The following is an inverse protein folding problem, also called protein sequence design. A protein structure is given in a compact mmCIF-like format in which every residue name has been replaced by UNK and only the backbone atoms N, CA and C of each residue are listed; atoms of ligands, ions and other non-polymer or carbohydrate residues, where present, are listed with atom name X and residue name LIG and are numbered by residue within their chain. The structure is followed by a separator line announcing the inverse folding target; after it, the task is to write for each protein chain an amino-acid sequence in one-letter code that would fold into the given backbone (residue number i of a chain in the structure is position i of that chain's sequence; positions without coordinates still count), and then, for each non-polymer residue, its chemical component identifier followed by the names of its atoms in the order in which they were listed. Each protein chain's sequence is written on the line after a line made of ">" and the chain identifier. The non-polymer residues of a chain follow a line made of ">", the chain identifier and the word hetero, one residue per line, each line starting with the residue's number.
data_IF_933294315876
#
_entry.id   IF_933294315876
#
_cell.length_a   1.000
_cell.length_b   1.000
_cell.length_c   1.000
_cell.angle_alpha   90.00
_cell.angle_beta   90.00
_cell.angle_gamma   90.00
#
_symmetry.space_group_name_H-M   'P 1'
#
loop_
_entity.id
_entity.type
_entity.pdbx_description
1 polymer ?
#
# COMPACT_ATOMS: atom_id res chain seq x y z
N UNK A 1 3.31 13.66 -31.58
CA UNK A 1 3.43 14.16 -30.11
C UNK A 1 1.82 13.29 -29.78
N UNK A 2 0.71 13.86 -30.74
CA UNK A 2 -0.54 12.96 -30.57
C UNK A 2 -0.79 11.56 -30.61
N UNK A 3 -0.59 10.81 -31.69
CA UNK A 3 -0.80 9.87 -32.29
C UNK A 3 -0.32 8.79 -30.82
N UNK A 4 1.23 9.00 -30.79
CA UNK A 4 1.92 8.33 -29.60
C UNK A 4 1.13 8.26 -28.71
N UNK A 5 0.74 9.65 -28.36
CA UNK A 5 -0.33 9.64 -26.45
C UNK A 5 -1.35 9.38 -26.71
N UNK A 6 -2.13 9.09 -27.79
CA UNK A 6 -3.25 8.37 -28.00
C UNK A 6 -2.95 6.70 -27.82
N UNK A 7 -1.95 6.22 -28.44
CA UNK A 7 -1.51 4.91 -28.25
C UNK A 7 -0.99 4.59 -26.86
N UNK A 8 -0.61 5.61 -26.19
CA UNK A 8 0.36 5.16 -24.73
C UNK A 8 -1.42 5.48 -23.81
N UNK A 9 -2.26 5.92 -23.48
CA UNK A 9 -3.37 6.11 -23.54
C UNK A 9 -4.70 4.73 -23.76
N UNK A 10 -4.37 4.36 -24.56
CA UNK A 10 -5.27 2.59 -24.82
C UNK A 10 -4.03 1.57 -23.87
N UNK A 11 -3.03 1.76 -23.85
CA UNK A 11 -2.24 0.52 -23.29
C UNK A 11 -2.48 1.19 -21.84
N UNK A 12 -2.53 2.33 -21.15
CA UNK A 12 -2.92 2.38 -19.76
C UNK A 12 -4.76 1.77 -19.12
N UNK A 13 -5.35 2.05 -20.37
CA UNK A 13 -6.68 1.67 -20.36
C UNK A 13 -7.09 -0.06 -20.01
N UNK A 14 -6.00 -0.51 -21.02
CA UNK A 14 -6.00 -1.77 -20.84
C UNK A 14 -5.63 -1.88 -19.72
N UNK A 15 -4.04 -1.93 -18.84
CA UNK A 15 -3.34 -2.26 -17.80
C UNK A 15 -4.63 -2.06 -16.43
N UNK A 16 -5.50 -0.89 -16.46
CA UNK A 16 -6.50 -0.27 -15.78
C UNK A 16 -7.46 -1.87 -15.56
N UNK A 17 -7.73 -2.47 -16.68
CA UNK A 17 -9.31 -2.50 -16.49
C UNK A 17 -8.82 -4.38 -16.40
N UNK A 18 -7.45 -4.60 -16.48
CA UNK A 18 -6.57 -5.82 -16.09
C UNK A 18 -6.44 -5.75 -14.14
N UNK A 19 -6.18 -4.76 -14.05
CA UNK A 19 -5.95 -4.47 -12.53
C UNK A 19 -7.23 -4.59 -11.93
N UNK A 20 -8.35 -3.78 -12.22
CA UNK A 20 -9.76 -3.86 -11.57
C UNK A 20 -10.01 -5.09 -11.46
N UNK A 21 -9.67 -5.88 -12.57
CA UNK A 21 -10.31 -7.50 -12.37
C UNK A 21 -9.49 -7.86 -11.24
N UNK A 22 -7.83 -8.01 -11.59
CA UNK A 22 -7.32 -8.83 -10.29
C UNK A 22 -7.45 -8.51 -9.12
N UNK A 23 -7.91 -7.13 -8.83
CA UNK A 23 -8.20 -6.57 -7.03
C UNK A 23 -9.42 -7.38 -7.28
N UNK A 24 -10.62 -7.10 -7.96
CA UNK A 24 -11.68 -7.33 -7.60
C UNK A 24 -11.77 -9.41 -6.93
N UNK A 25 -11.04 -10.27 -7.56
CA UNK A 25 -10.80 -11.44 -7.70
C UNK A 25 -10.09 -12.04 -5.78
N UNK A 26 -9.86 -10.96 -5.19
CA UNK A 26 -9.30 -11.06 -3.58
C UNK A 26 -10.33 -10.58 -2.92
N UNK A 27 -10.57 -11.21 -2.02
CA UNK A 27 -11.79 -10.84 -0.91
C UNK A 27 -11.39 -9.38 -0.27
N UNK A 28 -12.66 -8.22 -0.26
CA UNK A 28 -12.46 -6.96 0.74
C UNK A 28 -11.25 -7.34 1.79
N UNK A 29 -11.65 -8.12 2.47
CA UNK A 29 -11.32 -7.94 4.16
C UNK A 29 -9.45 -8.51 3.76
N UNK A 30 -9.13 -9.13 2.72
CA UNK A 30 -7.80 -9.68 2.41
C UNK A 30 -7.46 -8.55 1.77
N UNK A 31 -7.80 -7.05 1.57
CA UNK A 31 -6.86 -6.23 0.42
C UNK A 31 -6.33 -5.12 0.97
N UNK A 32 -5.84 -5.41 2.39
CA UNK A 32 -5.13 -4.80 3.46
C UNK A 32 -3.32 -4.93 3.13
N UNK A 33 -3.02 -3.86 3.16
CA UNK A 33 -1.68 -3.79 2.80
C UNK A 33 -1.04 -2.71 3.83
N UNK A 34 0.21 -3.20 4.48
CA UNK A 34 1.34 -1.67 5.06
C UNK A 34 2.13 -1.49 4.41
N UNK A 35 2.05 -0.45 4.15
CA UNK A 35 3.62 0.30 3.16
C UNK A 35 4.43 1.21 4.35
N UNK A 36 5.31 1.98 3.21
CA UNK A 36 6.27 2.81 4.01
C UNK A 36 5.89 4.15 4.59
N UNK A 37 5.11 4.92 3.74
CA UNK A 37 4.41 5.80 3.48
C UNK A 37 2.87 6.12 3.16
N UNK A 38 2.13 6.97 3.61
CA UNK A 38 0.76 7.08 2.59
C UNK A 38 0.88 7.53 1.47
N UNK A 39 1.23 7.08 0.17
CA UNK A 39 0.93 7.58 -0.76
C UNK A 39 0.12 6.94 -2.06
N UNK A 40 -0.18 5.67 -1.54
CA UNK A 40 -1.07 4.88 -2.54
C UNK A 40 -2.55 5.66 -2.10
N UNK A 41 -3.02 6.28 -2.12
CA UNK A 41 -4.37 7.08 -1.52
C UNK A 41 -5.48 6.70 -3.24
N UNK A 42 -4.70 7.37 -4.14
CA UNK A 42 -5.26 6.80 -5.55
C UNK A 42 -5.67 5.26 -5.72
N UNK A 43 -4.80 4.73 -5.81
CA UNK A 43 -4.43 3.22 -5.65
C UNK A 43 -5.64 2.67 -5.61
N UNK A 44 -5.81 2.76 -3.42
CA UNK A 44 -6.46 2.25 -2.56
C UNK A 44 -8.22 2.52 -3.33
N UNK A 45 -8.28 4.00 -3.41
CA UNK A 45 -9.59 4.60 -4.05
C UNK A 45 -10.37 3.48 -5.55
N UNK A 46 -9.14 3.45 -6.20
CA UNK A 46 -9.42 3.59 -7.64
C UNK A 46 -9.61 1.30 -7.63
N UNK A 47 -8.67 0.72 -7.08
CA UNK A 47 -8.77 -0.52 -6.96
C UNK A 47 -9.42 -1.16 -5.36
N UNK A 48 -9.85 -0.44 -4.16
CA UNK A 48 -10.52 -1.00 -3.38
C UNK A 48 -9.54 -1.59 -2.66
N UNK A 49 -8.67 -0.99 -2.51
CA UNK A 49 -7.24 -1.64 -1.29
C UNK A 49 -7.13 -0.65 -0.36
N UNK A 50 -7.05 -0.89 1.03
CA UNK A 50 -6.71 -0.39 2.01
C UNK A 50 -5.24 -0.19 2.31
N UNK A 51 -4.50 0.51 2.19
CA UNK A 51 -3.32 1.04 2.88
C UNK A 51 -2.95 1.67 4.22
N UNK A 52 -2.14 0.87 4.62
CA UNK A 52 -1.85 1.45 6.15
C UNK A 52 -0.38 1.51 6.23
N UNK A 53 0.29 2.83 6.97
CA UNK A 53 1.52 3.39 6.83
C UNK A 53 1.71 3.92 7.95
N UNK A 54 3.51 3.77 8.88
CA UNK A 54 3.51 4.05 9.72
C UNK A 54 3.92 5.76 10.07
N UNK A 55 4.42 6.09 8.73
CA UNK A 55 4.21 7.52 8.39
C UNK A 55 3.42 7.86 7.95
N UNK A 56 2.87 9.79 7.43
CA UNK A 56 2.21 10.09 6.94
C UNK A 56 2.84 10.50 5.44
N UNK A 57 2.34 11.08 4.47
CA UNK A 57 2.46 11.51 3.28
C UNK A 57 3.91 12.04 2.97
N UNK A 58 4.62 12.72 4.14
CA UNK A 58 5.92 13.51 4.57
C UNK A 58 6.85 12.49 4.89
N UNK A 59 7.97 11.67 4.20
CA UNK A 59 8.44 11.44 4.39
C UNK A 59 9.58 11.46 5.53
N UNK A 60 9.77 12.74 5.47
CA UNK A 60 10.61 13.64 6.30
C UNK A 60 10.20 13.47 7.88
N UNK A 61 9.46 12.74 8.27
CA UNK A 61 8.70 12.55 9.89
C UNK A 61 9.40 11.26 10.17
N UNK A 62 10.41 11.13 10.86
CA UNK A 62 10.59 10.02 11.37
C UNK A 62 8.99 9.43 12.38
N UNK A 63 8.55 8.33 12.26
CA UNK A 63 7.11 7.84 13.58
C UNK A 63 7.96 7.25 14.43
N UNK A 64 7.33 8.14 15.48
CA UNK A 64 7.49 7.98 16.85
C UNK A 64 7.16 6.93 17.40
N UNK A 65 7.98 6.53 18.54
CA UNK A 65 7.82 4.74 18.95
C UNK A 65 6.26 4.79 19.87
N UNK A 66 5.36 5.89 19.35
CA UNK A 66 4.25 5.49 19.93
C UNK A 66 2.95 5.24 18.50
N UNK A 67 3.54 5.93 17.72
CA UNK A 67 2.95 5.42 16.61
C UNK A 67 2.99 4.40 15.89
N UNK A 68 4.78 3.76 16.04
CA UNK A 68 4.53 2.30 15.56
C UNK A 68 3.78 1.53 16.62
N UNK A 69 3.61 1.91 17.89
CA UNK A 69 3.15 0.78 18.98
C UNK A 69 1.67 0.84 18.47
N UNK A 70 1.03 2.06 18.18
CA UNK A 70 -0.27 1.82 17.65
C UNK A 70 -0.73 1.46 16.68
N UNK A 71 0.42 1.16 15.02
CA UNK A 71 0.14 0.59 14.08
C UNK A 71 0.19 -0.52 13.82
N UNK A 72 1.34 -1.51 15.13
CA UNK A 72 1.34 -2.86 15.41
C UNK A 72 -0.20 -3.29 16.08
N UNK A 73 -0.83 -2.84 17.00
CA UNK A 73 -1.84 -2.78 17.27
C UNK A 73 -3.27 -2.70 16.44
N UNK A 74 -2.64 -2.28 15.85
CA UNK A 74 -3.85 -1.83 14.48
C UNK A 74 -3.59 -2.99 13.14
N UNK A 75 -2.57 -3.33 12.88
CA UNK A 75 -2.15 -4.44 11.88
C UNK A 75 -2.90 -5.60 12.73
N UNK A 76 -2.41 -6.25 13.64
CA UNK A 76 -2.88 -7.75 14.48
C UNK A 76 -4.39 -7.51 14.92
N UNK A 77 -5.28 -6.26 14.81
CA UNK A 77 -6.81 -6.26 14.99
C UNK A 77 -7.39 -6.44 14.27
N UNK A 78 -6.74 -5.99 12.48
CA UNK A 78 -6.78 -6.06 11.12
C UNK A 78 -6.84 -7.14 10.27
N UNK A 79 -6.12 -7.70 11.16
CA UNK A 79 -5.21 -9.22 10.90
C UNK A 79 -4.63 -8.69 9.34
N UNK A 80 -4.28 -7.77 9.21
CA UNK A 80 -3.37 -7.60 7.78
C UNK A 80 -2.59 -8.54 7.42
N UNK A 81 -2.24 -8.94 6.47
CA UNK A 81 -1.44 -10.45 6.18
C UNK A 81 -0.27 -9.98 5.03
N UNK A 82 -0.23 -9.16 4.38
CA UNK A 82 0.67 -8.64 3.71
C UNK A 82 1.49 -6.86 3.99
N UNK A 83 2.64 -7.10 3.65
CA UNK A 83 3.42 -5.63 3.73
C UNK A 83 4.37 -5.62 2.52
N UNK A 84 4.21 -4.06 2.16
CA UNK A 84 5.62 -4.03 0.84
C UNK A 84 6.39 -2.56 1.07
N UNK A 85 7.56 -3.10 0.67
CA UNK A 85 8.50 -1.99 1.15
C UNK A 85 8.89 -1.52 0.05
N UNK A 86 9.10 0.40 0.40
CA UNK A 86 9.22 0.75 -0.86
C UNK A 86 10.53 1.29 -0.81
N UNK A 87 10.92 1.10 -2.30
CA UNK A 87 12.90 1.51 -2.64
C UNK A 87 13.57 2.27 -1.93
N UNK A 88 12.34 3.65 -1.55
CA UNK A 88 13.10 5.09 -1.31
C UNK A 88 13.06 5.34 -0.01
N UNK A 89 12.57 4.48 0.80
CA UNK A 89 12.08 4.75 2.09
C UNK A 89 13.39 3.22 3.24
N UNK A 90 13.41 4.16 4.56
CA UNK A 90 13.93 3.40 5.55
C UNK A 90 13.13 2.14 5.61
N UNK A 91 13.61 0.58 5.26
CA UNK A 91 12.74 -0.67 5.22
C UNK A 91 12.78 -1.14 6.71
N UNK A 92 13.86 -0.70 7.72
CA UNK A 92 13.62 -1.21 8.77
C UNK A 92 12.78 -1.42 9.68
N UNK A 93 11.79 0.16 9.84
CA UNK A 93 10.59 -0.03 10.41
C UNK A 93 9.29 -1.09 10.31
N UNK A 94 9.24 -1.18 8.62
CA UNK A 94 8.05 -1.77 7.92
C UNK A 94 8.57 -3.41 8.40
N UNK A 95 9.93 -4.02 8.27
CA UNK A 95 10.03 -4.83 8.41
C UNK A 95 10.18 -5.96 10.18
N UNK A 96 10.31 -4.38 10.72
CA UNK A 96 10.22 -4.80 12.38
C UNK A 96 8.54 -4.94 12.85
N UNK A 97 7.64 -4.11 12.07
CA UNK A 97 6.26 -4.24 12.30
C UNK A 97 5.85 -5.46 11.51
N UNK A 98 6.32 -5.79 10.43
CA UNK A 98 6.03 -7.00 10.09
C UNK A 98 6.21 -8.60 10.52
N UNK A 99 7.49 -8.20 11.32
CA UNK A 99 7.97 -9.53 12.25
C UNK A 99 6.59 -9.67 13.17
N UNK A 100 6.47 -8.14 13.92
CA UNK A 100 6.14 -8.01 15.28
C UNK A 100 4.68 -8.38 15.20
N UNK A 101 4.16 -8.36 14.13
CA UNK A 101 2.49 -8.44 13.53
C UNK A 101 2.36 -10.25 12.93
N UNK A 102 3.43 -10.90 12.48
CA UNK A 102 3.34 -12.31 11.38
C UNK A 102 2.49 -12.09 10.18
N UNK A 103 2.85 -10.41 9.50
CA UNK A 103 2.50 -10.33 7.88
C UNK A 103 3.44 -10.78 7.32
N UNK A 104 3.15 -11.35 6.19
CA UNK A 104 4.37 -11.93 5.50
C UNK A 104 4.24 -11.48 4.20
#
# INVERSE_FOLDING_TARGET
>A
FRQRGTEYIQQLQKLDLWAKTQFAAVPPEKRKVLTSHDAFGYFGHEYGVTFLAPVGFSTEAEASASDVASLIKQIKQEKVSAYFIENQTDSRLVKQIAVATGAK
#
